data_IF_957756011282
#
_entry.id   IF_957756011282
#
_cell.length_a   1.000
_cell.length_b   1.000
_cell.length_c   1.000
_cell.angle_alpha   90.00
_cell.angle_beta   90.00
_cell.angle_gamma   90.00
#
_symmetry.space_group_name_H-M   'P 1'
#
loop_
_entity.id
_entity.type
_entity.pdbx_description
1 polymer ?
#
# COMPACT_ATOMS: atom_id res chain seq x y z
N UNK A 1 3.66 1.80 -32.71
CA UNK A 1 4.84 1.95 -31.69
C UNK A 1 3.86 0.79 -30.81
N UNK A 2 4.94 -0.12 -29.98
CA UNK A 2 4.35 -0.50 -28.97
C UNK A 2 4.13 0.11 -27.70
N UNK A 3 2.85 -0.12 -27.32
CA UNK A 3 2.61 0.44 -26.04
C UNK A 3 3.42 0.11 -24.71
N UNK A 4 3.72 1.83 -23.96
CA UNK A 4 4.57 1.75 -22.62
C UNK A 4 3.58 0.26 -21.90
N UNK A 5 5.08 -0.67 -21.25
CA UNK A 5 4.47 -1.16 -20.53
C UNK A 5 3.87 -0.63 -19.26
N UNK A 6 2.36 -1.10 -18.54
CA UNK A 6 2.15 -0.57 -17.37
C UNK A 6 2.43 -0.27 -16.03
N UNK A 7 2.57 1.00 -15.49
CA UNK A 7 3.05 1.98 -14.99
C UNK A 7 2.56 1.17 -13.04
N UNK A 8 3.21 0.52 -12.00
CA UNK A 8 2.63 0.61 -11.21
C UNK A 8 3.67 1.62 -9.68
N UNK A 9 2.47 1.95 -9.30
CA UNK A 9 2.90 3.04 -8.26
C UNK A 9 3.07 2.87 -6.75
N UNK A 10 4.55 2.50 -6.33
CA UNK A 10 4.21 2.12 -5.07
C UNK A 10 4.62 3.18 -3.58
N UNK A 11 3.27 3.11 -2.74
CA UNK A 11 3.45 4.08 -1.74
C UNK A 11 3.32 3.11 -0.34
N UNK A 12 5.21 3.52 -0.48
CA UNK A 12 5.37 3.24 1.52
C UNK A 12 5.09 4.08 1.84
N UNK A 13 4.26 3.32 3.38
CA UNK A 13 3.67 4.37 4.11
C UNK A 13 4.43 4.78 5.20
N UNK A 14 3.94 6.12 5.32
CA UNK A 14 4.62 6.88 6.83
C UNK A 14 5.85 7.51 6.57
N UNK A 15 6.67 7.95 6.85
CA UNK A 15 7.78 8.99 7.06
C UNK A 15 7.89 10.43 6.62
N UNK A 16 6.28 10.83 6.93
CA UNK A 16 6.20 12.35 7.38
C UNK A 16 6.64 12.85 8.37
N UNK A 17 7.55 13.82 8.46
CA UNK A 17 7.73 14.21 9.71
C UNK A 17 7.00 14.76 10.39
N UNK A 18 6.58 15.02 11.89
CA UNK A 18 5.39 15.10 12.74
C UNK A 18 4.80 16.49 12.51
N UNK A 19 5.73 17.54 12.48
CA UNK A 19 5.36 19.19 12.02
C UNK A 19 4.66 19.05 10.61
N UNK A 20 4.54 18.31 9.80
CA UNK A 20 3.62 18.36 8.32
C UNK A 20 2.68 16.65 8.51
N UNK A 21 3.51 15.81 9.37
CA UNK A 21 2.07 14.40 9.28
C UNK A 21 0.77 14.68 10.12
N UNK A 22 1.02 15.75 11.74
CA UNK A 22 0.18 16.66 12.44
C UNK A 22 -0.69 17.49 11.45
N UNK A 23 -0.33 18.37 10.52
CA UNK A 23 -1.33 19.21 9.73
C UNK A 23 -2.90 18.20 8.58
N UNK A 24 -4.10 18.26 8.82
CA UNK A 24 -4.90 18.09 8.31
C UNK A 24 -5.42 18.23 6.90
N UNK A 25 -5.65 17.33 6.62
CA UNK A 25 -6.50 17.05 4.85
C UNK A 25 -7.76 16.35 4.83
N UNK A 26 -8.57 16.94 3.20
CA UNK A 26 -9.59 16.48 3.53
C UNK A 26 -9.84 14.95 3.44
N UNK A 27 -10.74 14.06 4.07
CA UNK A 27 -10.91 12.88 3.89
C UNK A 27 -11.28 12.11 2.56
N UNK A 28 -11.91 13.06 1.81
CA UNK A 28 -11.98 12.79 0.00
C UNK A 28 -13.13 14.31 -0.27
N UNK A 29 -12.83 14.23 -1.92
CA UNK A 29 -13.21 15.36 -2.53
C UNK A 29 -14.38 15.80 -1.94
N UNK A 30 -14.16 17.29 -2.19
CA UNK A 30 -15.29 18.07 -0.98
C UNK A 30 -15.97 17.66 -0.14
N UNK A 31 -15.19 16.87 0.93
CA UNK A 31 -15.24 16.63 2.18
C UNK A 31 -14.99 17.47 3.39
N UNK A 32 -16.08 18.01 4.23
CA UNK A 32 -15.43 19.00 5.26
C UNK A 32 -14.60 17.78 6.87
N UNK A 33 -15.06 17.43 6.19
CA UNK A 33 -14.35 16.12 7.23
C UNK A 33 -12.79 15.45 7.01
N UNK A 34 -11.78 15.89 7.83
CA UNK A 34 -10.55 16.40 8.33
C UNK A 34 -9.91 15.35 8.61
N UNK A 35 -9.01 14.52 8.24
CA UNK A 35 -8.06 13.95 8.89
C UNK A 35 -6.53 14.58 8.96
N UNK A 36 -5.75 14.21 9.81
CA UNK A 36 -4.03 13.91 9.78
C UNK A 36 -3.46 13.35 8.49
N UNK A 37 -2.49 14.13 8.00
CA UNK A 37 -1.67 13.52 6.85
C UNK A 37 -1.19 11.93 6.75
N UNK A 38 -0.36 12.17 8.37
CA UNK A 38 0.16 11.22 8.91
C UNK A 38 0.45 11.18 10.20
N UNK A 39 -0.24 9.81 10.51
CA UNK A 39 -0.17 9.35 12.26
C UNK A 39 1.17 8.84 12.67
N UNK A 40 2.44 9.03 11.86
CA UNK A 40 3.86 8.63 11.68
C UNK A 40 3.51 6.42 12.05
N UNK A 41 2.88 6.26 12.28
CA UNK A 41 2.47 4.45 12.16
C UNK A 41 2.95 4.00 13.06
N UNK A 42 2.86 2.81 13.74
CA UNK A 42 4.24 1.79 14.43
C UNK A 42 5.12 2.42 14.39
N UNK A 43 6.25 1.53 15.71
CA UNK A 43 7.42 2.20 15.66
C UNK A 43 8.20 1.22 14.80
N UNK A 44 9.23 1.71 13.70
CA UNK A 44 9.73 1.14 12.68
C UNK A 44 9.04 0.74 11.43
N UNK A 45 7.81 1.06 11.95
CA UNK A 45 6.62 0.47 10.46
C UNK A 45 7.27 1.47 8.87
N UNK A 46 7.78 2.61 9.15
CA UNK A 46 8.00 3.71 7.93
C UNK A 46 9.53 3.14 7.10
N UNK A 47 10.36 2.60 8.01
CA UNK A 47 11.58 1.78 7.77
C UNK A 47 11.48 0.04 7.05
N UNK A 48 10.23 -0.67 7.30
CA UNK A 48 9.77 -1.70 7.07
C UNK A 48 8.89 -1.67 5.78
N UNK A 49 7.96 -1.13 5.39
CA UNK A 49 7.32 0.02 4.14
C UNK A 49 8.45 0.35 3.38
N UNK A 50 9.32 0.86 3.54
CA UNK A 50 10.43 1.44 2.39
C UNK A 50 11.01 0.48 2.02
N UNK A 51 11.46 -0.46 3.33
CA UNK A 51 12.85 -1.90 2.76
C UNK A 51 12.09 -2.97 1.61
N UNK A 52 10.67 -3.10 1.85
CA UNK A 52 9.54 -3.95 1.34
C UNK A 52 9.71 -3.20 -0.20
N UNK A 53 9.03 -2.02 -0.28
CA UNK A 53 8.92 -1.22 -1.63
C UNK A 53 10.04 -1.25 -2.40
N UNK A 54 11.09 -1.31 -1.49
CA UNK A 54 12.48 -0.74 -2.53
C UNK A 54 12.80 -2.35 -2.99
N UNK A 55 12.56 -3.52 -2.19
CA UNK A 55 12.62 -4.86 -3.41
C UNK A 55 11.71 -4.98 -4.24
N UNK A 56 10.05 -4.66 -3.81
CA UNK A 56 9.11 -4.68 -5.17
C UNK A 56 9.48 -4.14 -6.15
N UNK A 57 10.04 -2.96 -6.33
CA UNK A 57 10.24 -1.90 -7.36
C UNK A 57 11.79 -2.41 -8.05
N UNK A 58 12.64 -3.59 -7.34
CA UNK A 58 13.62 -3.82 -8.00
C UNK A 58 12.73 -5.17 -9.19
N UNK A 59 11.90 -5.97 -8.24
CA UNK A 59 11.68 -7.01 -8.91
C UNK A 59 10.49 -7.19 -10.29
N UNK A 60 9.71 -5.97 -10.01
CA UNK A 60 8.75 -5.61 -11.05
C UNK A 60 9.84 -4.63 -12.41
N UNK A 61 10.45 -4.04 -11.57
CA UNK A 61 11.65 -3.09 -12.97
C UNK A 61 12.04 -4.82 -13.94
N UNK A 62 12.48 -5.88 -13.26
CA UNK A 62 13.55 -6.58 -13.55
C UNK A 62 12.06 -7.58 -14.68
N UNK A 63 10.98 -7.68 -13.85
CA UNK A 63 9.57 -8.38 -14.76
C UNK A 63 9.48 -7.31 -15.78
N UNK A 64 9.92 -6.11 -16.27
CA UNK A 64 9.50 -5.38 -17.33
C UNK A 64 8.04 -4.17 -17.08
N UNK A 65 8.32 -4.21 -15.91
CA UNK A 65 7.09 -3.32 -15.62
C UNK A 65 7.56 -1.84 -15.07
N UNK A 66 6.94 -0.64 -15.55
CA UNK A 66 7.53 0.65 -15.08
C UNK A 66 7.23 0.66 -13.50
N UNK A 67 8.23 1.16 -12.76
CA UNK A 67 7.66 1.80 -11.40
C UNK A 67 7.61 3.33 -11.38
N UNK A 68 6.55 3.21 -10.68
CA UNK A 68 7.09 4.48 -9.57
C UNK A 68 6.93 4.86 -7.90
N UNK A 69 7.29 5.87 -7.64
CA UNK A 69 7.15 5.61 -6.05
C UNK A 69 7.04 6.65 -5.09
N UNK A 70 6.31 7.13 -4.52
CA UNK A 70 6.09 7.87 -3.60
C UNK A 70 7.14 8.51 -2.48
N UNK A 71 7.88 7.43 -1.93
CA UNK A 71 9.17 8.28 -1.50
C UNK A 71 10.39 6.94 -1.80
N UNK A 72 11.59 7.19 -1.77
CA UNK A 72 12.69 6.50 -1.84
C UNK A 72 13.76 6.66 -0.90
N UNK A 73 13.23 7.71 -0.06
CA UNK A 73 14.37 7.59 1.10
C UNK A 73 13.76 7.95 2.55
N UNK A 74 14.02 7.99 3.79
CA UNK A 74 13.33 7.76 4.88
C UNK A 74 11.92 8.89 5.02
N UNK A 75 12.44 9.94 4.59
CA UNK A 75 11.42 10.44 4.90
C UNK A 75 10.41 11.21 3.86
N UNK A 76 9.50 11.84 4.06
CA UNK A 76 8.26 12.95 2.58
C UNK A 76 7.86 13.41 3.18
N UNK A 77 7.64 14.74 2.42
CA UNK A 77 6.37 15.48 2.91
C UNK A 77 4.89 15.47 2.53
N UNK A 78 5.25 14.49 1.74
CA UNK A 78 3.73 13.91 1.07
C UNK A 78 2.56 13.31 1.64
N UNK A 79 1.57 14.27 2.30
CA UNK A 79 0.29 13.80 2.97
C UNK A 79 -0.40 12.07 2.13
N UNK A 80 -1.68 12.35 2.47
CA UNK A 80 -2.50 10.84 1.66
C UNK A 80 -3.07 11.51 0.21
N UNK A 81 -3.75 12.82 0.40
CA UNK A 81 -4.01 13.11 -0.62
C UNK A 81 -2.59 13.37 -1.74
N UNK A 82 -1.37 13.91 -1.63
CA UNK A 82 -0.28 14.40 -2.75
C UNK A 82 -0.09 12.90 -2.88
N UNK A 83 0.01 11.82 -1.95
CA UNK A 83 0.27 10.10 -2.04
C UNK A 83 -0.71 9.75 -3.21
N UNK A 84 -2.01 9.97 -3.41
CA UNK A 84 -3.27 9.70 -3.51
C UNK A 84 -2.57 10.18 -5.64
N UNK A 85 -2.42 11.71 -5.43
CA UNK A 85 -2.38 12.63 -6.95
C UNK A 85 -1.06 11.92 -7.34
N UNK A 86 0.37 11.77 -6.67
CA UNK A 86 1.31 11.28 -7.29
C UNK A 86 1.42 9.87 -8.21
N UNK A 87 0.05 8.81 -7.74
CA UNK A 87 -0.15 8.26 -8.46
C UNK A 87 -1.10 8.30 -9.59
N UNK A 88 -2.43 9.46 -9.37
CA UNK A 88 -3.81 9.67 -10.39
C UNK A 88 -2.78 10.38 -11.71
N UNK A 89 -1.81 11.07 -11.57
CA UNK A 89 -1.51 12.01 -12.55
C UNK A 89 -0.60 11.16 -13.44
N UNK A 90 0.06 9.89 -13.27
CA UNK A 90 0.62 8.84 -14.08
C UNK A 90 0.22 8.10 -14.58
N UNK A 91 -1.38 7.84 -14.41
CA UNK A 91 -2.02 6.95 -14.71
C UNK A 91 -1.92 5.10 -14.21
N UNK A 92 -1.73 5.34 -13.36
CA UNK A 92 -0.95 4.16 -12.51
C UNK A 92 -1.88 2.99 -12.72
N UNK A 93 -1.15 2.28 -13.50
CA UNK A 93 -2.41 0.62 -13.26
C UNK A 93 -2.67 0.14 -12.32
N UNK A 94 -1.57 0.14 -11.20
CA UNK A 94 -2.49 0.11 -9.70
C UNK A 94 -1.25 0.71 -8.66
N UNK A 95 -2.22 1.10 -7.88
CA UNK A 95 -1.49 2.09 -6.29
C UNK A 95 -1.64 0.27 -5.61
N UNK A 96 0.13 0.31 -4.74
CA UNK A 96 0.06 -0.64 -4.02
C UNK A 96 1.17 0.67 -2.83
N UNK A 97 0.07 0.71 -1.39
CA UNK A 97 0.65 0.99 -0.02
C UNK A 97 0.86 0.02 0.52
N UNK A 98 2.22 0.12 1.30
CA UNK A 98 2.99 -0.92 1.63
C UNK A 98 2.93 -0.34 3.03
N UNK A 99 2.35 -1.22 4.59
CA UNK A 99 2.15 -0.84 5.74
C UNK A 99 2.80 -2.18 6.10
N UNK A 100 3.23 -1.74 8.05
CA UNK A 100 2.89 -3.15 8.56
C UNK A 100 2.63 -2.36 10.08
N UNK A 101 0.87 -2.90 10.08
CA UNK A 101 0.27 -1.88 11.13
C UNK A 101 0.75 -2.55 12.75
N UNK A 102 -0.34 -1.78 13.97
CA UNK A 102 0.16 -1.51 15.34
C UNK A 102 -1.25 -1.80 15.80
N UNK A 103 -1.23 -2.63 16.76
CA UNK A 103 -2.73 -3.17 16.95
C UNK A 103 -2.32 -2.94 18.45
N UNK A 104 -3.69 -2.48 19.33
CA UNK A 104 -3.46 -2.94 20.73
C UNK A 104 -3.56 -4.12 21.34
N UNK A 105 -3.83 -5.17 20.39
CA UNK A 105 -3.47 -6.75 21.05
C UNK A 105 -2.24 -7.14 20.43
N UNK A 106 -1.00 -7.76 21.37
CA UNK A 106 -0.16 -7.29 20.57
C UNK A 106 -0.07 -9.51 20.33
N UNK A 107 -1.02 -9.58 20.27
CA UNK A 107 -1.26 -10.60 19.64
C UNK A 107 -1.67 -11.13 18.16
N UNK A 108 -1.91 -10.32 18.00
CA UNK A 108 -2.57 -9.75 16.88
C UNK A 108 -0.99 -10.51 15.79
N UNK A 109 -1.66 -11.18 14.21
CA UNK A 109 -0.75 -11.59 13.20
C UNK A 109 -1.20 -11.49 12.45
N UNK A 110 -0.38 -11.69 11.03
CA UNK A 110 -0.46 -11.94 10.02
C UNK A 110 -0.37 -11.12 9.17
N UNK A 111 -1.03 -10.96 7.52
CA UNK A 111 -1.45 -10.64 6.77
C UNK A 111 -2.70 -10.26 6.19
N UNK A 112 -2.98 -8.78 6.17
CA UNK A 112 -4.31 -8.12 5.87
C UNK A 112 -3.73 -7.12 4.30
N UNK A 113 -5.18 -7.26 3.66
CA UNK A 113 -5.23 -6.54 2.66
C UNK A 113 -6.33 -5.44 2.72
N UNK A 114 -6.46 -4.29 2.52
CA UNK A 114 -7.56 -3.67 2.38
C UNK A 114 -7.37 -3.00 1.10
N UNK A 115 -8.38 -2.62 1.20
CA UNK A 115 -9.01 -1.62 -0.60
C UNK A 115 -10.16 -0.86 -0.76
N UNK A 116 -10.41 0.35 -1.30
CA UNK A 116 -11.49 1.23 -0.83
C UNK A 116 -13.38 0.67 -1.02
N UNK A 117 -13.73 1.04 0.51
CA UNK A 117 -14.79 0.70 0.11
C UNK A 117 -15.57 1.51 -0.80
N UNK A 118 -16.61 1.33 -1.28
CA UNK A 118 -17.55 1.87 -2.65
C UNK A 118 -18.13 3.00 -1.74
N UNK A 119 -17.93 4.60 -2.99
CA UNK A 119 -18.19 5.92 -2.19
C UNK A 119 -18.94 6.69 -3.54
N UNK A 120 -20.10 7.02 -4.12
CA UNK A 120 -20.28 7.77 -5.32
C UNK A 120 -19.33 8.68 -5.26
N UNK A 121 -18.74 8.86 -6.26
CA UNK A 121 -18.21 10.06 -6.56
C UNK A 121 -16.70 10.13 -6.17
N UNK A 122 -16.26 9.42 -5.29
CA UNK A 122 -15.19 8.97 -4.81
C UNK A 122 -14.50 7.92 -5.10
N UNK A 123 -14.83 6.60 -5.04
CA UNK A 123 -13.85 5.33 -5.46
C UNK A 123 -14.82 4.69 -5.94
N UNK A 124 -16.18 5.01 -6.84
CA UNK A 124 -17.31 4.33 -7.02
C UNK A 124 -16.58 3.56 -8.64
N UNK A 125 -15.91 4.32 -9.44
CA UNK A 125 -14.76 3.59 -10.72
C UNK A 125 -13.77 3.01 -10.52
N UNK A 126 -12.72 2.59 -9.18
CA UNK A 126 -12.20 2.58 -9.08
C UNK A 126 -12.54 0.67 -8.04
N UNK A 127 -13.75 0.72 -7.20
CA UNK A 127 -13.76 0.02 -5.74
C UNK A 127 -13.70 -1.60 -6.98
N UNK A 128 -14.42 -1.58 -8.35
CA UNK A 128 -13.90 -3.17 -9.06
C UNK A 128 -12.99 -3.07 -9.23
N UNK A 129 -12.20 -2.38 -9.62
CA UNK A 129 -10.65 -2.98 -10.09
C UNK A 129 -9.94 -3.37 -8.43
N UNK A 130 -9.96 -2.43 -7.60
CA UNK A 130 -9.40 -2.41 -6.22
C UNK A 130 -9.49 -4.10 -5.91
N UNK A 131 -10.84 -4.00 -5.44
CA UNK A 131 -11.19 -5.63 -5.12
C UNK A 131 -10.74 -7.02 -5.79
N UNK A 132 -10.74 -6.89 -6.71
CA UNK A 132 -9.97 -7.68 -7.65
C UNK A 132 -8.55 -7.42 -7.67
N UNK A 133 -7.71 -6.52 -8.02
CA UNK A 133 -6.38 -6.65 -6.83
C UNK A 133 -6.42 -7.24 -5.57
N UNK A 134 -6.85 -6.30 -4.74
CA UNK A 134 -7.10 -7.12 -3.50
C UNK A 134 -6.95 -8.68 -3.31
N UNK A 135 -7.94 -9.20 -4.35
CA UNK A 135 -7.78 -10.84 -3.53
C UNK A 135 -7.09 -11.60 -4.49
N UNK A 136 -6.38 -10.93 -5.55
CA UNK A 136 -4.75 -11.54 -6.29
C UNK A 136 -3.93 -11.09 -6.05
N UNK A 137 -3.26 -10.19 -5.25
CA UNK A 137 -2.10 -9.73 -4.37
C UNK A 137 -2.05 -10.57 -2.89
N UNK A 138 -3.29 -10.32 -1.93
CA UNK A 138 -3.51 -11.21 -0.98
C UNK A 138 -3.33 -12.60 -1.00
N UNK A 139 -3.64 -13.11 -1.77
CA UNK A 139 -3.59 -14.67 -2.01
C UNK A 139 -1.89 -14.98 -2.46
N UNK A 140 -1.56 -14.30 -3.23
CA UNK A 140 -0.01 -14.46 -3.77
C UNK A 140 1.07 -14.23 -2.55
N UNK A 141 0.84 -13.00 -1.70
CA UNK A 141 1.66 -12.79 -0.45
C UNK A 141 1.18 -13.93 0.69
N UNK A 142 0.44 -14.22 0.75
CA UNK A 142 -0.18 -15.22 1.78
C UNK A 142 0.84 -16.30 1.59
N UNK A 143 0.54 -16.93 0.16
CA UNK A 143 1.30 -18.34 -0.48
C UNK A 143 3.13 -18.20 -0.36
N UNK A 144 3.57 -17.02 -0.57
CA UNK A 144 4.62 -16.50 -0.46
C UNK A 144 5.51 -16.51 0.74
N UNK A 145 4.79 -16.30 1.34
CA UNK A 145 4.83 -15.89 3.14
C UNK A 145 4.68 -17.56 4.18
N UNK A 146 3.85 -17.83 4.00
CA UNK A 146 3.06 -18.63 4.67
C UNK A 146 2.46 -18.25 5.90
N UNK A 147 2.04 -16.85 6.12
CA UNK A 147 1.63 -16.16 7.38
C UNK A 147 0.15 -16.00 7.26
N UNK A 148 -1.10 -15.84 8.09
CA UNK A 148 -2.21 -16.26 7.92
C UNK A 148 -2.79 -15.04 7.33
N UNK A 149 -3.84 -15.53 6.96
CA UNK A 149 -4.58 -14.50 6.14
C UNK A 149 -5.84 -14.23 6.72
N UNK A 150 -5.51 -12.62 7.06
CA UNK A 150 -6.61 -11.76 7.74
C UNK A 150 -7.66 -11.34 6.68
N UNK A 151 -7.79 -11.89 5.51
CA UNK A 151 -8.90 -11.44 4.50
C UNK A 151 -8.86 -9.71 4.14
N UNK A 152 -9.58 -9.58 3.73
CA UNK A 152 -9.84 -8.44 2.88
C UNK A 152 -10.75 -7.27 3.30
N UNK A 153 -10.55 -6.31 3.75
CA UNK A 153 -11.41 -5.12 4.44
C UNK A 153 -11.57 -4.10 3.55
N UNK A 154 -12.90 -3.28 3.33
CA UNK A 154 -13.02 -2.32 2.86
C UNK A 154 -13.25 -1.45 3.54
N UNK A 155 -12.40 -0.15 3.34
CA UNK A 155 -11.92 0.91 4.04
C UNK A 155 -13.17 2.22 3.70
N UNK A 156 -13.67 2.88 4.15
CA UNK A 156 -14.06 4.32 3.34
C UNK A 156 -13.59 5.53 3.88
N UNK A 157 -12.81 5.20 4.89
CA UNK A 157 -12.07 6.17 6.00
C UNK A 157 -10.56 6.16 5.34
N UNK A 158 -9.89 5.73 4.86
CA UNK A 158 -8.61 6.07 4.03
C UNK A 158 -8.70 7.07 3.49
N UNK A 159 -7.82 8.11 3.30
CA UNK A 159 -7.80 9.21 2.60
C UNK A 159 -7.29 9.19 1.36
N UNK A 160 -5.93 8.42 1.47
CA UNK A 160 -5.59 7.84 -0.24
C UNK A 160 -5.84 6.88 -0.71
N UNK A 161 -7.33 6.19 -0.52
CA UNK A 161 -8.55 5.37 -1.44
C UNK A 161 -9.07 6.10 -1.71
N UNK A 162 -9.43 7.30 -1.10
CA UNK A 162 -10.77 8.60 -1.12
C UNK A 162 -10.24 9.18 -2.53
N UNK A 163 -8.72 9.87 -2.40
CA UNK A 163 -8.52 11.03 -3.67
C UNK A 163 -7.90 9.96 -4.39
N UNK A 164 -8.03 8.47 -4.70
CA UNK A 164 -7.20 7.39 -5.98
C UNK A 164 -7.81 7.82 -7.19
N UNK A 165 -8.01 7.73 -8.06
CA UNK A 165 -8.30 7.48 -9.47
C UNK A 165 -8.10 6.74 -10.41
N UNK A 166 -6.82 5.71 -9.52
CA UNK A 166 -6.26 4.67 -10.01
C UNK A 166 -6.64 3.81 -8.90
N UNK A 167 -6.87 2.24 -9.44
CA UNK A 167 -7.26 1.44 -8.76
C UNK A 167 -6.19 1.12 -7.86
N UNK A 168 -6.40 0.67 -6.26
CA UNK A 168 -5.62 1.37 -5.46
C UNK A 168 -5.74 -0.07 -4.31
N UNK A 169 -4.74 -0.37 -3.38
CA UNK A 169 -4.74 -1.52 -2.49
C UNK A 169 -3.97 -1.37 -1.48
N UNK A 170 -4.33 -1.92 -0.04
CA UNK A 170 -3.42 -1.42 0.61
C UNK A 170 -2.92 -2.84 2.00
N UNK A 171 -1.46 -3.05 2.02
CA UNK A 171 -1.11 -4.27 2.23
C UNK A 171 -0.58 -3.78 3.94
N UNK A 172 -1.21 -4.65 5.02
CA UNK A 172 -0.17 -4.95 6.00
C UNK A 172 0.37 -6.10 6.33
N UNK A 173 1.93 -5.90 5.92
CA UNK A 173 2.24 -7.05 5.84
C UNK A 173 2.45 -7.52 7.42
N UNK A 174 2.07 -7.65 8.19
CA UNK A 174 2.14 -8.00 9.34
C UNK A 174 2.14 -7.07 10.64
N UNK A 175 2.11 -7.06 11.95
CA UNK A 175 1.70 -6.17 12.74
C UNK A 175 2.88 -6.33 13.58
N UNK A 176 3.68 -4.66 13.89
CA UNK A 176 4.75 -4.19 14.66
C UNK A 176 4.29 -4.26 16.35
N UNK A 177 3.32 -4.30 16.50
CA UNK A 177 3.17 -4.65 17.54
C UNK A 177 3.62 -6.24 18.20
N UNK A 178 2.91 -7.02 17.67
CA UNK A 178 3.56 -8.54 17.64
C UNK A 178 5.24 -8.60 17.70
N UNK A 179 5.84 -9.23 18.50
CA UNK A 179 7.03 -8.96 19.06
C UNK A 179 8.06 -9.71 18.10
N UNK A 180 6.95 -11.51 17.68
CA UNK A 180 7.26 -12.32 16.40
C UNK A 180 7.54 -11.68 15.11
N UNK A 181 6.65 -10.94 14.74
CA UNK A 181 6.33 -10.76 13.58
C UNK A 181 7.32 -9.08 13.41
N UNK A 182 7.48 -7.99 14.56
CA UNK A 182 8.64 -7.34 14.32
C UNK A 182 9.77 -8.00 14.15
N UNK A 183 10.04 -8.98 14.68
CA UNK A 183 11.28 -9.80 14.08
C UNK A 183 11.21 -10.12 12.96
N UNK A 184 10.46 -10.63 12.37
CA UNK A 184 9.91 -11.26 10.89
C UNK A 184 10.06 -9.77 9.74
N UNK A 185 9.80 -9.17 9.91
CA UNK A 185 9.38 -7.63 9.40
C UNK A 185 10.34 -6.76 9.15
N UNK A 186 11.26 -6.88 10.15
CA UNK A 186 13.13 -6.34 10.13
C UNK A 186 14.01 -6.89 9.36
N UNK A 187 13.50 -8.44 9.39
CA UNK A 187 14.47 -9.34 8.05
C UNK A 187 14.17 -9.27 6.72
N UNK A 188 15.81 -8.78 6.12
CA UNK A 188 15.74 -8.86 5.06
C UNK A 188 15.11 -10.19 3.52
N UNK A 189 15.21 -11.51 4.71
CA UNK A 189 14.72 -12.37 4.53
C UNK A 189 13.10 -12.90 4.15
N UNK A 190 12.75 -12.18 5.14
CA UNK A 190 11.05 -11.98 5.29
C UNK A 190 9.98 -11.01 4.26
N UNK A 191 11.22 -9.52 4.17
CA UNK A 191 10.83 -8.45 3.25
C UNK A 191 10.84 -9.37 1.80
N UNK A 192 12.42 -9.99 1.42
CA UNK A 192 12.29 -10.48 0.16
C UNK A 192 10.88 -11.53 0.01
N UNK A 193 10.38 -12.23 0.94
CA UNK A 193 9.34 -13.06 0.69
C UNK A 193 7.66 -12.08 0.60
N UNK A 194 7.61 -11.07 1.41
CA UNK A 194 6.47 -10.48 1.10
C UNK A 194 6.86 -9.46 -0.73
N UNK A 195 7.99 -8.98 -0.61
CA UNK A 195 8.35 -8.04 -2.12
C UNK A 195 7.79 -9.16 -3.38
N UNK A 196 8.19 -10.81 -3.08
CA UNK A 196 7.68 -11.46 -4.00
C UNK A 196 6.33 -11.80 -4.18
N UNK A 197 5.76 -12.07 -2.81
CA UNK A 197 4.00 -12.60 -3.54
C UNK A 197 3.63 -10.92 -3.53
N UNK A 198 3.56 -9.78 -3.54
CA UNK A 198 3.36 -8.58 -4.34
C UNK A 198 3.19 -8.45 -5.69
N UNK A 199 4.95 -8.78 -6.00
CA UNK A 199 5.19 -9.02 -7.31
C UNK A 199 4.35 -9.83 -8.02
N UNK A 200 4.45 -10.95 -7.74
CA UNK A 200 3.60 -12.37 -8.64
C UNK A 200 2.17 -11.95 -8.68
N UNK A 201 1.48 -11.39 -7.43
CA UNK A 201 -0.10 -10.72 -7.52
C UNK A 201 -0.38 -9.90 -8.37
N UNK A 202 0.25 -8.31 -8.58
CA UNK A 202 0.70 -7.39 -9.16
C UNK A 202 0.92 -7.79 -10.59
N UNK A 203 2.03 -8.73 -11.05
CA UNK A 203 1.97 -9.70 -12.18
C UNK A 203 0.69 -9.89 -13.37
N UNK A 204 -0.20 -11.09 -12.17
CA UNK A 204 -1.22 -11.87 -12.18
C UNK A 204 -2.21 -10.74 -12.47
N UNK A 205 -2.42 -9.70 -11.58
CA UNK A 205 -3.28 -8.71 -11.67
C UNK A 205 -3.31 -7.78 -13.26
N UNK A 206 -2.14 -7.32 -13.62
CA UNK A 206 -1.80 -6.53 -14.68
C UNK A 206 -2.06 -7.63 -16.34
N UNK A 207 -1.60 -8.99 -16.08
CA UNK A 207 -2.11 -10.13 -17.17
C UNK A 207 -3.28 -9.99 -17.55
N UNK A 208 -4.41 -9.66 -16.33
CA UNK A 208 -6.07 -10.09 -16.50
C UNK A 208 -6.95 -8.81 -16.76
N UNK A 209 -6.22 -7.84 -17.09
CA UNK A 209 -6.95 -6.51 -16.98
C UNK A 209 -7.03 -6.19 -18.31
#
# INVERSE_FOLDING_TARGET
MAALPPLICLDPGHGTPPAIGRQTEPIGPGSSIRKIKDGGGASGEAAVALAIGVKVRALLQHDGLRVAMTRTGPTTTLGNVARANFCNVRHAALMIRIHADGSVDPSRHGVQMLYPAWHRGWTDDIYGSSLHAARIVLRSVVRATHATDLGLTPRPDLTGFNWANVPAILIECGFMSNPAERRLLQSSAYEWKVARGLTAGTAEFISRR
#
